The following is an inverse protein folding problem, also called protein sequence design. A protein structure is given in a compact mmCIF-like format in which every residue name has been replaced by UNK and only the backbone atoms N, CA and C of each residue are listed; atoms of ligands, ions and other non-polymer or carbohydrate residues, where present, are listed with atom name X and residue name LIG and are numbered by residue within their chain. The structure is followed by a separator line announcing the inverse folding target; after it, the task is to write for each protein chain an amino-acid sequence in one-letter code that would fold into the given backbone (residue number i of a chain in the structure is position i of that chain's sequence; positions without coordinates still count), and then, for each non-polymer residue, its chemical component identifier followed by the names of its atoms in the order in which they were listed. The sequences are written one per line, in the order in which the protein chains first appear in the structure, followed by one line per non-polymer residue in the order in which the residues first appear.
data_IF_467453712406
#
_entry.id   IF_467453712406
#
_cell.length_a   1.000
_cell.length_b   1.000
_cell.length_c   1.000
_cell.angle_alpha   90.00
_cell.angle_beta   90.00
_cell.angle_gamma   90.00
#
_symmetry.space_group_name_H-M   'P 1'
#
loop_
_entity.id
_entity.type
_entity.pdbx_description
1 polymer ?
#
# COMPACT_ATOMS: atom_id res chain seq x y z
N UNK A 1 -6.25 11.13 20.58
CA UNK A 1 -4.38 10.63 20.94
C UNK A 1 -3.20 11.17 19.58
N UNK A 2 -3.99 11.80 18.69
CA UNK A 2 -3.13 12.36 17.10
C UNK A 2 -3.62 11.97 16.17
N UNK A 3 -3.72 12.43 15.60
CA UNK A 3 -3.72 12.35 13.74
C UNK A 3 -2.97 11.53 13.17
N UNK A 4 -3.09 11.00 11.50
CA UNK A 4 -1.54 10.75 10.99
C UNK A 4 -0.87 11.46 10.64
N UNK A 5 -0.95 12.63 10.47
CA UNK A 5 -0.64 14.05 9.85
C UNK A 5 -0.21 14.92 11.39
N UNK A 6 -0.60 14.44 12.86
CA UNK A 6 0.55 14.83 13.97
C UNK A 6 1.50 14.41 14.12
N UNK A 7 2.20 15.14 14.05
CA UNK A 7 4.17 14.40 14.49
C UNK A 7 3.93 14.59 15.98
N UNK A 8 3.36 15.23 16.63
CA UNK A 8 3.35 15.20 17.99
C UNK A 8 2.36 14.60 18.89
N UNK A 9 2.54 13.34 19.62
CA UNK A 9 1.51 12.52 20.20
C UNK A 9 1.17 13.36 21.60
N UNK A 10 -0.36 13.90 21.40
CA UNK A 10 -0.78 13.96 23.36
C UNK A 10 -0.51 13.45 24.41
N UNK A 11 0.59 13.83 25.13
CA UNK A 11 0.76 12.92 26.36
C UNK A 11 -0.21 13.11 27.33
N UNK A 12 -0.88 13.75 27.18
CA UNK A 12 -1.42 14.52 28.33
C UNK A 12 -2.94 13.35 28.22
N UNK A 13 -3.64 13.26 26.93
CA UNK A 13 -4.58 12.40 26.62
C UNK A 13 -4.19 10.89 26.94
N UNK A 14 -2.64 10.60 26.18
CA UNK A 14 -2.31 9.05 26.68
C UNK A 14 -2.05 8.86 27.65
N UNK A 15 -1.57 9.57 29.18
CA UNK A 15 -1.54 9.26 29.92
C UNK A 15 -2.92 9.59 31.00
N UNK A 16 -3.63 9.56 30.49
CA UNK A 16 -4.84 9.90 31.17
C UNK A 16 -5.68 8.46 30.66
N UNK A 17 -5.32 7.59 29.70
CA UNK A 17 -6.10 6.56 29.48
C UNK A 17 -5.74 5.28 29.88
N UNK A 18 -4.26 5.67 30.97
CA UNK A 18 -3.75 4.66 31.44
C UNK A 18 -3.34 3.06 30.93
N UNK A 19 -3.01 3.54 29.35
CA UNK A 19 -2.67 1.88 28.42
C UNK A 19 -1.60 1.53 29.04
N UNK A 20 -1.76 -0.02 29.28
CA UNK A 20 -0.70 -1.22 29.97
C UNK A 20 0.81 -0.89 28.77
N UNK A 21 0.44 -0.72 27.39
CA UNK A 21 1.10 -0.36 26.13
C UNK A 21 0.48 0.74 25.00
N UNK A 22 1.64 0.89 24.30
CA UNK A 22 1.18 1.96 23.60
C UNK A 22 2.16 1.49 21.96
N UNK A 23 1.44 0.80 20.84
CA UNK A 23 2.14 0.52 19.93
C UNK A 23 2.39 2.11 18.75
N UNK A 24 3.57 2.48 18.66
CA UNK A 24 3.47 3.34 17.65
C UNK A 24 4.24 3.05 16.35
N UNK A 25 4.50 3.35 15.32
CA UNK A 25 5.18 3.33 14.24
C UNK A 25 6.73 4.01 14.12
N UNK A 26 7.64 3.56 13.76
CA UNK A 26 9.09 4.17 13.58
C UNK A 26 9.42 5.80 13.62
N UNK A 27 8.41 6.35 12.69
CA UNK A 27 8.87 7.67 12.34
C UNK A 27 7.90 8.45 13.63
N UNK A 28 6.92 8.23 13.97
CA UNK A 28 6.37 8.66 15.35
C UNK A 28 6.92 8.41 16.21
N UNK A 29 7.79 7.36 16.70
CA UNK A 29 8.67 6.91 17.61
C UNK A 29 9.86 8.18 17.64
N UNK A 30 10.87 8.56 16.44
CA UNK A 30 11.65 9.74 15.80
C UNK A 30 10.88 10.59 16.48
N UNK A 31 10.05 11.11 15.75
CA UNK A 31 9.64 12.79 16.45
C UNK A 31 9.11 12.99 17.76
N UNK A 32 9.13 11.84 18.62
CA UNK A 32 8.76 11.66 20.08
C UNK A 32 9.63 11.11 21.14
N UNK A 33 10.90 11.17 20.67
CA UNK A 33 11.69 10.31 22.00
C UNK A 33 11.85 10.97 23.21
N UNK A 34 11.69 12.55 22.88
CA UNK A 34 11.29 13.01 24.73
C UNK A 34 10.33 12.53 25.32
N UNK A 35 8.82 12.56 24.62
CA UNK A 35 7.75 12.33 25.20
C UNK A 35 7.71 10.64 25.29
N UNK A 36 8.60 9.75 24.93
CA UNK A 36 8.77 8.73 25.19
C UNK A 36 9.09 7.91 26.45
N UNK A 37 9.90 8.84 27.01
CA UNK A 37 10.41 8.84 28.68
C UNK A 37 9.37 9.01 29.25
N UNK A 38 8.64 10.32 29.19
CA UNK A 38 7.78 10.51 29.98
C UNK A 38 6.50 9.39 29.79
N UNK A 39 6.50 8.98 28.61
CA UNK A 39 5.09 7.36 29.09
C UNK A 39 5.86 6.25 29.45
N UNK A 40 6.78 6.53 29.50
CA UNK A 40 7.61 5.19 30.15
C UNK A 40 7.41 5.35 32.00
N UNK A 41 8.00 6.56 32.16
CA UNK A 41 8.15 7.24 33.90
C UNK A 41 6.19 6.43 33.85
N UNK A 42 5.36 7.06 33.14
CA UNK A 42 4.25 6.87 33.65
C UNK A 42 3.62 5.22 33.79
N UNK A 43 4.72 4.28 33.32
CA UNK A 43 4.62 2.93 33.00
C UNK A 43 3.70 2.41 32.07
N UNK A 44 3.41 3.53 31.18
CA UNK A 44 3.47 2.85 30.07
C UNK A 44 4.81 2.32 29.00
N UNK A 45 4.33 0.75 28.64
CA UNK A 45 5.29 0.26 27.40
C UNK A 45 4.86 1.00 26.25
N UNK A 46 6.48 1.70 25.28
CA UNK A 46 6.69 1.92 24.14
C UNK A 46 6.88 0.70 23.36
N UNK A 47 6.12 0.76 22.20
CA UNK A 47 6.12 -0.62 21.39
C UNK A 47 6.36 0.32 19.91
N UNK A 48 7.45 -1.07 19.69
CA UNK A 48 7.76 0.25 18.05
C UNK A 48 7.51 -0.76 16.94
N UNK A 49 7.10 -0.38 15.80
CA UNK A 49 6.98 -1.31 14.59
C UNK A 49 7.17 -0.78 13.66
N UNK A 50 7.43 -1.24 12.43
CA UNK A 50 8.17 -0.86 11.21
C UNK A 50 7.39 -1.55 9.88
N UNK A 51 6.03 -1.34 9.73
CA UNK A 51 5.45 -1.42 8.48
C UNK A 51 5.85 -0.83 7.30
N UNK A 52 5.86 0.34 7.60
CA UNK A 52 6.26 1.49 6.53
C UNK A 52 7.23 1.18 5.38
N UNK A 53 8.41 0.71 6.19
CA UNK A 53 9.64 0.64 5.07
C UNK A 53 9.70 -0.56 4.11
N UNK A 54 8.60 -1.11 4.16
CA UNK A 54 8.33 -2.45 3.18
C UNK A 54 9.35 -3.51 3.26
N UNK A 55 10.04 -3.89 4.13
CA UNK A 55 11.24 -4.23 3.94
C UNK A 55 10.75 -5.83 5.07
N UNK A 56 10.84 -7.23 4.36
CA UNK A 56 9.34 -8.13 5.20
C UNK A 56 10.57 -8.01 6.38
N UNK A 57 11.59 -8.57 6.49
CA UNK A 57 12.23 -8.50 7.99
C UNK A 57 11.92 -7.71 8.62
N UNK A 58 11.48 -6.38 9.04
CA UNK A 58 10.68 -5.18 9.84
C UNK A 58 9.40 -5.77 10.21
N UNK A 59 8.34 -6.13 8.66
CA UNK A 59 7.20 -6.77 8.59
C UNK A 59 7.07 -8.15 9.97
N UNK A 60 8.35 -9.09 9.43
CA UNK A 60 7.94 -10.04 10.43
C UNK A 60 8.30 -10.15 11.97
N UNK A 61 9.41 -8.90 11.91
CA UNK A 61 10.00 -8.24 13.56
C UNK A 61 8.40 -8.39 14.13
N UNK A 62 8.01 -7.36 13.67
CA UNK A 62 6.58 -6.11 14.24
C UNK A 62 5.60 -7.39 14.53
N UNK A 63 5.15 -8.16 13.43
CA UNK A 63 4.21 -8.99 13.61
C UNK A 63 4.43 -10.26 14.88
N UNK A 64 5.68 -10.84 15.18
CA UNK A 64 6.11 -11.07 16.48
C UNK A 64 6.07 -10.62 17.25
N UNK A 65 6.61 -9.04 17.69
CA UNK A 65 6.22 -8.37 18.65
C UNK A 65 4.90 -8.07 19.25
N UNK A 66 3.61 -7.79 18.01
CA UNK A 66 3.04 -8.13 18.54
C UNK A 66 2.32 -9.10 19.11
N UNK A 67 2.27 -10.10 18.16
CA UNK A 67 2.12 -11.63 18.79
C UNK A 67 2.25 -12.05 20.05
N UNK A 68 3.83 -11.89 20.27
CA UNK A 68 4.19 -12.05 21.93
C UNK A 68 3.30 -10.82 22.93
N UNK A 69 3.05 -9.95 22.45
CA UNK A 69 2.16 -8.61 23.64
C UNK A 69 0.97 -8.86 23.92
N UNK A 70 0.57 -9.98 22.93
CA UNK A 70 -1.07 -10.38 22.81
C UNK A 70 -1.12 -11.89 23.09
N UNK A 71 -0.14 -12.74 23.63
CA UNK A 71 -0.20 -14.03 23.62
C UNK A 71 -0.61 -14.65 22.46
N UNK A 72 -0.26 -14.52 21.23
CA UNK A 72 -0.82 -15.21 20.01
C UNK A 72 0.28 -15.52 18.84
N UNK A 73 1.91 -16.27 19.75
CA UNK A 73 2.43 -16.32 19.06
C UNK A 73 2.51 -17.06 17.84
N UNK A 74 1.44 -17.94 18.16
CA UNK A 74 1.14 -19.55 16.81
C UNK A 74 0.71 -18.59 15.70
N UNK A 75 -0.26 -17.88 16.11
CA UNK A 75 -1.12 -16.55 14.83
C UNK A 75 0.21 -15.96 14.19
N UNK A 76 0.92 -15.27 15.01
CA UNK A 76 2.17 -14.25 14.84
C UNK A 76 3.16 -15.27 13.54
N UNK A 77 3.40 -16.56 13.53
CA UNK A 77 4.42 -17.15 13.38
C UNK A 77 3.35 -17.83 11.62
N UNK A 78 2.57 -18.00 12.04
CA UNK A 78 1.82 -18.50 10.85
C UNK A 78 1.63 -17.08 9.60
N UNK A 79 1.10 -15.71 10.06
CA UNK A 79 1.00 -14.86 9.09
C UNK A 79 2.55 -14.26 8.61
N UNK A 80 3.65 -14.58 9.68
CA UNK A 80 4.73 -14.48 8.91
C UNK A 80 5.44 -15.67 8.42
N UNK A 81 5.09 -16.91 8.26
CA UNK A 81 5.47 -17.88 7.44
C UNK A 81 4.67 -17.58 6.12
N UNK A 82 3.26 -17.51 5.91
CA UNK A 82 2.74 -16.81 4.76
C UNK A 82 3.32 -15.63 3.98
N UNK A 83 3.70 -15.23 4.96
CA UNK A 83 4.13 -13.55 4.20
C UNK A 83 5.83 -14.20 3.27
N UNK A 84 6.47 -14.55 4.17
CA UNK A 84 7.50 -14.74 3.67
C UNK A 84 7.70 -15.72 2.31
N UNK A 85 6.84 -16.84 2.51
CA UNK A 85 6.52 -17.56 1.26
C UNK A 85 6.02 -17.19 0.09
N UNK A 86 5.09 -16.31 0.32
CA UNK A 86 3.90 -15.90 -0.84
C UNK A 86 4.91 -14.52 -1.32
N UNK A 87 5.97 -13.38 -0.55
CA UNK A 87 7.04 -12.90 -1.27
C UNK A 87 8.09 -13.71 -2.15
N UNK A 88 8.67 -14.77 -1.28
CA UNK A 88 9.49 -15.78 -2.39
C UNK A 88 9.21 -16.33 -3.32
N UNK A 89 7.36 -17.09 -3.55
CA UNK A 89 7.09 -16.91 -4.85
C UNK A 89 6.89 -15.87 -5.87
N UNK A 90 6.41 -14.57 -5.43
CA UNK A 90 6.32 -13.56 -6.08
C UNK A 90 7.72 -13.17 -6.66
N UNK A 91 8.69 -13.83 -6.05
CA UNK A 91 10.54 -13.34 -6.29
C UNK A 91 10.57 -13.97 -7.48
N UNK A 92 10.50 -15.61 -6.88
CA UNK A 92 10.48 -16.04 -8.19
C UNK A 92 10.14 -16.00 -9.34
N UNK A 93 9.24 -15.81 -9.27
CA UNK A 93 7.98 -15.54 -10.64
C UNK A 93 8.37 -14.22 -11.33
N UNK A 94 8.62 -13.28 -10.79
CA UNK A 94 9.07 -12.14 -11.20
C UNK A 94 10.51 -12.61 -12.25
N UNK A 95 10.81 -12.82 -11.29
CA UNK A 95 12.18 -13.28 -11.82
C UNK A 95 12.36 -14.13 -13.31
N UNK A 96 11.66 -15.03 -13.62
CA UNK A 96 11.24 -15.93 -14.67
C UNK A 96 10.93 -15.21 -15.79
N UNK A 97 9.30 -14.50 -15.00
CA UNK A 97 8.84 -13.51 -16.16
C UNK A 97 9.10 -12.46 -17.05
N UNK A 98 10.17 -11.62 -15.99
CA UNK A 98 11.07 -10.79 -16.82
C UNK A 98 12.27 -10.91 -17.55
N UNK A 99 12.55 -11.90 -17.52
CA UNK A 99 14.13 -12.30 -18.02
C UNK A 99 13.88 -12.23 -19.14
N UNK A 100 15.04 -12.18 -19.79
CA UNK A 100 15.27 -11.37 -21.03
C UNK A 100 14.38 -9.79 -21.97
N UNK A 101 13.11 -10.12 -20.65
CA UNK A 101 12.19 -8.94 -20.97
C UNK A 101 12.36 -7.51 -21.08
N UNK A 102 11.97 -6.08 -21.37
CA UNK A 102 12.35 -5.19 -21.08
C UNK A 102 11.28 -4.66 -20.24
N UNK A 103 11.68 -4.01 -18.93
CA UNK A 103 10.55 -3.61 -17.77
C UNK A 103 9.62 -2.57 -18.23
N UNK A 104 8.52 -2.67 -17.93
CA UNK A 104 7.06 -2.05 -18.69
C UNK A 104 7.38 -0.62 -17.45
N UNK A 105 6.95 0.57 -18.41
CA UNK A 105 6.82 1.58 -17.34
C UNK A 105 6.04 2.39 -17.00
N UNK A 106 5.89 2.26 -15.56
CA UNK A 106 4.56 2.41 -14.90
C UNK A 106 4.65 3.52 -14.11
N UNK A 107 3.09 4.56 -14.62
CA UNK A 107 2.95 5.57 -13.13
C UNK A 107 1.81 5.16 -12.38
N UNK A 108 2.46 5.26 -11.14
CA UNK A 108 1.70 5.19 -9.58
C UNK A 108 1.58 6.37 -9.34
N UNK A 109 -0.27 6.49 -8.82
CA UNK A 109 -0.69 8.10 -7.96
C UNK A 109 -1.14 7.37 -6.97
N UNK A 110 -1.33 8.25 -5.64
CA UNK A 110 -2.44 8.07 -4.76
C UNK A 110 -3.75 9.34 -5.34
N UNK A 111 -4.35 8.74 -5.44
CA UNK A 111 -5.53 9.52 -6.25
C UNK A 111 -6.70 9.91 -4.86
N UNK A 112 -5.56 10.44 -4.03
CA UNK A 112 -6.08 11.51 -2.83
C UNK A 112 -7.24 12.71 -3.06
N UNK A 113 -6.30 13.37 -3.82
CA UNK A 113 -6.32 14.61 -4.72
C UNK A 113 -7.57 15.10 -5.59
N UNK A 114 -8.17 14.15 -6.14
CA UNK A 114 -9.43 13.52 -7.58
C UNK A 114 -8.65 14.05 -8.85
N UNK A 115 -9.41 13.64 -9.39
CA UNK A 115 -9.08 13.55 -10.98
C UNK A 115 -8.32 14.53 -11.34
N UNK A 116 -8.94 16.15 -10.93
CA UNK A 116 -8.35 17.69 -11.73
C UNK A 116 -6.87 17.80 -11.11
N UNK A 117 -6.50 17.25 -9.80
CA UNK A 117 -5.11 16.89 -9.18
C UNK A 117 -4.20 16.05 -9.81
N UNK A 118 -2.99 15.87 -9.51
CA UNK A 118 -1.98 15.02 -9.40
C UNK A 118 -1.55 14.98 -8.20
N UNK A 119 -1.83 13.35 -7.60
CA UNK A 119 -1.79 12.96 -6.19
C UNK A 119 -0.35 12.42 -6.30
N UNK A 120 0.67 12.03 -4.81
CA UNK A 120 1.94 11.73 -4.30
C UNK A 120 1.62 10.31 -5.46
N UNK A 121 3.22 10.19 -6.02
CA UNK A 121 3.73 9.67 -6.41
C UNK A 121 5.12 8.63 -5.51
N UNK A 122 5.49 7.79 -5.45
CA UNK A 122 6.73 7.38 -4.85
C UNK A 122 7.84 6.70 -5.31
N UNK A 123 9.00 7.22 -4.77
CA UNK A 123 10.03 6.68 -5.32
C UNK A 123 10.45 5.32 -4.79
N UNK A 124 11.54 4.51 -4.91
CA UNK A 124 11.63 2.75 -5.41
C UNK A 124 12.08 2.58 -3.81
N UNK A 125 12.30 3.69 -2.74
CA UNK A 125 12.41 2.77 -1.58
C UNK A 125 11.41 2.74 -0.24
N UNK A 126 9.68 3.60 -0.49
CA UNK A 126 9.13 3.20 -0.39
C UNK A 126 7.24 2.71 -0.70
N UNK A 127 6.80 2.10 0.04
CA UNK A 127 5.19 1.78 -0.45
C UNK A 127 5.16 1.24 -1.63
N UNK A 128 4.61 1.61 -2.18
CA UNK A 128 4.30 1.37 -3.67
C UNK A 128 5.22 1.73 -4.61
N UNK A 129 6.19 2.48 -4.50
CA UNK A 129 7.36 1.99 -5.15
C UNK A 129 8.70 1.43 -5.12
N UNK A 130 8.32 0.99 -3.53
CA UNK A 130 8.78 -0.40 -3.27
C UNK A 130 8.87 -1.76 -3.67
N UNK A 131 7.15 -1.64 -4.34
CA UNK A 131 6.28 -2.79 -4.53
C UNK A 131 6.90 -2.75 -6.00
N UNK A 132 6.75 -1.70 -6.40
CA UNK A 132 7.01 -1.28 -8.49
C UNK A 132 8.44 -1.86 -8.38
N UNK A 133 9.23 -1.70 -7.80
CA UNK A 133 10.49 -2.08 -7.77
C UNK A 133 10.86 -3.33 -7.75
N UNK A 134 10.15 -4.19 -6.45
CA UNK A 134 9.82 -5.57 -6.35
C UNK A 134 9.57 -6.22 -7.62
N UNK A 135 8.36 -5.96 -7.86
CA UNK A 135 7.69 -6.29 -9.25
C UNK A 135 9.20 -6.25 -10.74
N UNK A 136 10.18 -5.52 -11.02
CA UNK A 136 10.72 -5.15 -11.61
C UNK A 136 10.47 -4.30 -12.39
N UNK A 137 9.68 -3.43 -12.04
CA UNK A 137 9.21 -1.83 -13.17
C UNK A 137 9.67 -1.31 -13.33
N UNK A 138 9.73 -0.21 -14.21
CA UNK A 138 10.54 1.13 -14.79
C UNK A 138 9.46 2.26 -14.26
N UNK A 139 9.53 1.97 -13.08
CA UNK A 139 8.29 3.41 -12.20
C UNK A 139 9.15 4.30 -12.55
N UNK A 140 8.35 5.73 -13.38
CA UNK A 140 8.50 7.01 -13.67
C UNK A 140 9.14 7.95 -12.33
N UNK A 141 8.62 7.37 -11.32
CA UNK A 141 9.17 8.37 -10.14
C UNK A 141 9.89 7.12 -9.42
N UNK A 142 10.87 6.13 -9.55
CA UNK A 142 11.64 5.23 -9.17
C UNK A 142 13.20 6.38 -8.41
N UNK A 143 13.59 7.53 -9.29
CA UNK A 143 14.59 7.85 -8.57
C UNK A 143 14.25 9.58 -8.11
N UNK A 144 13.19 9.82 -7.86
CA UNK A 144 12.43 10.83 -7.24
C UNK A 144 13.55 11.18 -5.93
N UNK A 145 14.21 12.24 -5.94
CA UNK A 145 14.99 12.33 -4.30
C UNK A 145 14.02 12.23 -3.32
N UNK A 146 12.61 12.90 -3.53
CA UNK A 146 11.71 12.94 -2.48
C UNK A 146 11.05 11.57 -1.88
N UNK A 147 10.86 10.69 -0.73
CA UNK A 147 10.26 10.01 -0.68
C UNK A 147 8.98 9.72 -1.70
N UNK A 148 7.93 10.82 -1.36
CA UNK A 148 6.93 11.52 -1.77
C UNK A 148 7.12 12.82 -2.80
N UNK A 149 6.28 12.75 -3.98
CA UNK A 149 6.09 13.71 -4.52
C UNK A 149 4.94 13.89 -5.38
N UNK A 150 4.60 14.78 -6.29
CA UNK A 150 3.80 14.99 -6.78
C UNK A 150 4.12 14.84 -8.13
N UNK A 151 3.72 14.37 -9.50
CA UNK A 151 4.24 14.36 -10.73
C UNK A 151 3.71 15.70 -10.94
N UNK A 152 4.02 16.26 -12.16
CA UNK A 152 3.64 17.18 -13.47
C UNK A 152 2.43 15.84 -13.96
N UNK A 153 1.60 16.99 -14.56
CA UNK A 153 1.14 16.55 -16.54
C UNK A 153 2.10 16.32 -17.06
N UNK A 154 2.68 17.65 -17.32
CA UNK A 154 3.94 17.17 -18.68
C UNK A 154 4.95 16.14 -18.28
N UNK A 155 5.26 16.16 -17.08
CA UNK A 155 6.29 14.62 -17.26
C UNK A 155 5.06 13.66 -17.20
N UNK A 156 3.93 12.78 -16.76
CA UNK A 156 3.47 11.90 -17.10
C UNK A 156 3.64 11.81 -18.23
N UNK A 157 3.10 12.90 -18.96
CA UNK A 157 3.03 12.39 -20.81
C UNK A 157 3.82 12.60 -21.21
N UNK A 158 5.00 13.22 -20.73
CA UNK A 158 6.71 12.70 -21.44
C UNK A 158 7.25 11.51 -21.06
N UNK A 159 7.02 11.48 -19.92
CA UNK A 159 7.54 9.62 -19.59
C UNK A 159 6.60 8.61 -20.82
N UNK A 160 5.63 8.57 -20.98
CA UNK A 160 4.61 7.77 -21.73
C UNK A 160 4.62 6.50 -21.18
N UNK A 161 3.35 6.40 -19.93
CA UNK A 161 3.88 4.82 -19.03
C UNK A 161 2.96 4.21 -19.54
N UNK A 162 3.09 2.82 -19.91
CA UNK A 162 2.88 1.87 -20.61
C UNK A 162 1.47 1.10 -19.64
N UNK A 163 1.61 1.54 -18.11
CA UNK A 163 0.65 1.28 -17.66
C UNK A 163 0.48 1.95 -16.40
N UNK A 164 -0.50 2.30 -15.79
CA UNK A 164 -1.48 3.02 -14.93
C UNK A 164 -1.81 2.49 -13.72
N UNK A 165 -1.55 3.00 -12.50
CA UNK A 165 -2.12 2.30 -11.26
C UNK A 165 -2.55 3.43 -10.19
N UNK A 166 -4.15 3.61 -9.75
CA UNK A 166 -4.23 4.70 -9.23
C UNK A 166 -4.19 3.98 -8.02
N UNK A 167 -3.71 4.92 -6.48
CA UNK A 167 -4.35 4.02 -4.89
C UNK A 167 -5.28 4.85 -4.91
N UNK A 168 -6.27 3.80 -4.79
CA UNK A 168 -7.37 4.97 -3.66
C UNK A 168 -7.50 4.08 -1.89
N UNK A 169 -8.60 4.82 -1.31
CA UNK A 169 -9.01 4.55 -0.27
C UNK A 169 -10.60 5.04 0.04
N UNK A 170 -10.93 4.81 1.14
CA UNK A 170 -12.39 5.84 1.93
C UNK A 170 -12.07 6.88 2.23
N UNK A 171 -11.38 8.14 1.65
CA UNK A 171 -10.69 9.38 1.94
C UNK A 171 -12.11 10.07 2.77
N UNK A 172 -11.59 10.49 4.64
CA UNK A 172 -12.57 10.73 4.99
C UNK A 172 -12.14 12.34 4.79
N UNK A 173 -12.49 13.15 3.71
CA UNK A 173 -12.97 14.62 3.44
C UNK A 173 -12.04 14.76 1.94
N UNK A 174 -12.24 16.12 1.32
CA UNK A 174 -11.23 16.23 0.47
C UNK A 174 -11.86 16.56 -1.34
N UNK A 175 -11.58 16.15 -1.98
CA UNK A 175 -12.37 16.40 -3.37
C UNK A 175 -13.24 15.14 -3.50
N UNK A 176 -14.37 15.28 -4.41
CA UNK A 176 -15.31 14.59 -4.45
C UNK A 176 -15.49 13.40 -5.27
N UNK A 177 -14.70 13.34 -5.85
CA UNK A 177 -13.69 12.83 -7.23
C UNK A 177 -12.29 12.10 -6.97
N UNK A 178 -12.13 11.46 -5.55
CA UNK A 178 -11.35 10.95 -5.06
C UNK A 178 -11.01 9.07 -5.54
N UNK A 179 -10.25 8.81 -5.78
CA UNK A 179 -10.49 7.60 -5.79
C UNK A 179 -10.88 6.58 -4.67
N UNK A 180 -11.80 5.95 -4.87
CA UNK A 180 -12.60 5.10 -3.66
C UNK A 180 -11.83 3.45 -4.23
N UNK A 181 -11.50 2.74 -2.76
CA UNK A 181 -11.14 1.78 -2.75
C UNK A 181 -11.35 1.31 -1.26
N UNK A 182 -11.43 -0.34 -1.12
CA UNK A 182 -11.21 -0.83 0.26
C UNK A 182 -12.28 -0.97 0.36
N UNK A 183 -12.59 -1.44 1.84
CA UNK A 183 -13.60 -1.73 3.08
C UNK A 183 -15.02 -1.33 2.29
N UNK A 184 -15.88 -1.87 1.91
CA UNK A 184 -17.01 -1.68 2.09
C UNK A 184 -17.57 -0.36 0.46
N UNK A 185 -16.27 -0.66 -0.07
CA UNK A 185 -16.55 0.09 -1.23
C UNK A 185 -16.87 -0.75 -2.74
N UNK A 186 -18.01 -0.60 -3.12
CA UNK A 186 -18.47 -1.58 -4.53
C UNK A 186 -17.92 -1.39 -5.39
N UNK A 187 -17.47 -2.41 -5.87
CA UNK A 187 -16.74 -2.44 -7.46
C UNK A 187 -17.35 -1.55 -8.91
N UNK A 188 -18.44 -1.38 -8.52
CA UNK A 188 -18.77 -0.35 -9.88
C UNK A 188 -18.81 0.89 -9.31
N UNK A 189 -18.61 1.37 -7.65
CA UNK A 189 -18.09 2.52 -7.51
C UNK A 189 -16.54 3.19 -8.01
N UNK A 190 -15.90 1.96 -7.78
CA UNK A 190 -14.80 2.15 -7.91
C UNK A 190 -14.24 1.99 -8.99
N UNK A 191 -14.94 1.15 -10.18
CA UNK A 191 -14.68 1.58 -11.67
C UNK A 191 -15.50 2.41 -12.33
N UNK A 192 -16.26 3.41 -11.70
CA UNK A 192 -16.90 4.64 -12.32
C UNK A 192 -15.58 5.65 -11.56
N UNK A 193 -15.13 5.87 -10.46
CA UNK A 193 -14.06 6.82 -9.97
C UNK A 193 -12.91 6.16 -11.27
N UNK A 194 -12.41 4.99 -11.49
CA UNK A 194 -11.38 4.50 -11.97
C UNK A 194 -11.22 5.00 -13.73
N UNK A 195 -12.32 5.01 -14.27
CA UNK A 195 -12.84 5.62 -15.74
C UNK A 195 -12.59 7.21 -15.40
N UNK A 196 -12.73 7.75 -14.43
CA UNK A 196 -13.12 9.37 -13.96
C UNK A 196 -11.59 9.82 -14.20
N UNK A 197 -10.21 9.00 -13.61
CA UNK A 197 -8.89 9.25 -13.93
C UNK A 197 -8.42 8.65 -14.78
N UNK A 198 -8.79 7.53 -16.20
CA UNK A 198 -8.57 7.33 -17.15
C UNK A 198 -8.79 8.99 -18.29
N UNK A 199 -10.07 9.32 -17.66
CA UNK A 199 -10.48 10.22 -18.91
C UNK A 199 -9.76 11.77 -18.65
N UNK A 200 -8.69 11.75 -17.81
CA UNK A 200 -7.91 12.71 -17.28
C UNK A 200 -7.47 13.81 -18.53
N UNK A 201 -7.95 14.89 -18.97
CA UNK A 201 -6.87 15.63 -19.96
C UNK A 201 -5.49 15.39 -20.40
N UNK A 202 -5.55 14.75 -21.65
CA UNK A 202 -4.15 14.82 -22.56
C UNK A 202 -3.94 13.29 -22.21
N UNK A 203 -4.55 12.59 -21.65
CA UNK A 203 -4.26 11.03 -21.47
C UNK A 203 -4.61 10.46 -22.52
N UNK A 204 -5.06 10.45 -23.54
CA UNK A 204 -6.10 9.76 -24.41
C UNK A 204 -4.96 8.95 -25.02
N UNK A 205 -4.17 9.63 -25.33
CA UNK A 205 -2.88 9.23 -26.69
C UNK A 205 -1.79 8.27 -25.69
N UNK A 206 -2.16 8.22 -24.16
CA UNK A 206 -0.84 7.51 -22.98
C UNK A 206 -1.13 5.92 -24.09
N UNK A 207 -0.08 5.26 -23.92
CA UNK A 207 -0.23 3.67 -24.09
C UNK A 207 -1.39 2.84 -22.99
N UNK A 208 -1.03 3.29 -21.93
CA UNK A 208 -1.68 2.79 -20.54
C UNK A 208 -2.90 2.60 -20.69
N UNK A 209 -3.73 3.90 -21.71
CA UNK A 209 -5.20 4.32 -21.53
C UNK A 209 -5.21 3.37 -22.76
N UNK A 210 -4.85 3.40 -24.39
CA UNK A 210 -4.82 2.51 -25.05
C UNK A 210 -5.12 1.53 -25.32
N UNK A 211 -4.40 1.03 -24.52
CA UNK A 211 -4.58 -0.39 -23.96
C UNK A 211 -4.96 -0.91 -23.08
N UNK A 212 -6.02 0.11 -22.37
CA UNK A 212 -6.64 -0.07 -21.16
C UNK A 212 -5.46 -0.83 -19.94
N UNK A 213 -4.41 -0.63 -19.73
CA UNK A 213 -3.74 -1.33 -18.73
C UNK A 213 -3.63 0.41 -17.67
N UNK A 214 -5.16 0.04 -17.72
CA UNK A 214 -5.24 1.26 -16.40
C UNK A 214 -6.13 0.20 -15.15
N UNK A 215 -5.09 0.55 -13.85
CA UNK A 215 -5.60 -0.45 -12.48
C UNK A 215 -6.16 0.84 -11.13
N UNK A 216 -6.49 0.38 -10.41
CA UNK A 216 -6.57 0.69 -8.90
C UNK A 216 -6.24 -0.06 -7.71
N UNK A 217 -5.30 0.12 -6.73
CA UNK A 217 -5.44 -0.72 -5.78
C UNK A 217 -6.13 -0.10 -4.60
N UNK A 218 -6.05 -0.48 -3.04
CA UNK A 218 -6.38 -0.14 -2.27
C UNK A 218 -5.07 0.42 -1.62
N UNK A 219 -5.13 1.78 -0.74
CA UNK A 219 -3.92 1.90 -0.59
C UNK A 219 -3.98 1.77 1.31
N UNK A 220 -5.10 1.76 1.54
CA UNK A 220 -5.56 0.78 3.03
C UNK A 220 -4.78 -0.53 3.28
N UNK A 221 -4.68 -1.86 2.28
CA UNK A 221 -4.05 -2.58 2.23
C UNK A 221 -2.36 -2.68 2.20
N UNK A 222 -1.56 -1.48 2.37
CA UNK A 222 -0.11 -1.46 2.70
C UNK A 222 -0.27 -1.58 4.16
N UNK A 223 1.13 -1.56 4.52
CA UNK A 223 1.71 -1.58 5.92
C UNK A 223 0.69 -2.34 6.67
N UNK A 224 0.80 -3.69 6.54
CA UNK A 224 0.78 -4.68 6.99
C UNK A 224 1.45 -5.94 6.56
N UNK A 225 1.24 -6.99 7.75
CA UNK A 225 2.01 -8.71 7.44
C UNK A 225 1.50 -9.12 6.06
N UNK A 226 -0.04 -9.02 5.63
CA UNK A 226 -0.66 -9.81 4.51
C UNK A 226 -0.38 -7.86 3.51
N UNK A 227 0.49 -7.70 3.84
CA UNK A 227 0.04 -6.87 2.06
C UNK A 227 1.60 -7.50 0.70
N UNK A 228 2.10 -8.54 0.84
CA UNK A 228 2.33 -9.23 -0.19
C UNK A 228 1.69 -9.68 -0.94
N UNK A 229 -0.07 -9.51 -0.73
CA UNK A 229 -0.75 -10.05 -1.89
C UNK A 229 -0.63 -8.90 -2.57
N UNK A 230 -0.72 -7.29 -2.26
CA UNK A 230 -0.73 -6.01 -3.12
C UNK A 230 0.81 -6.45 -3.64
N UNK A 231 1.87 -6.63 -3.72
CA UNK A 231 3.01 -6.99 -4.02
C UNK A 231 3.05 -8.62 -5.50
N UNK A 232 1.90 -9.02 -5.01
CA UNK A 232 1.69 -10.43 -6.23
C UNK A 232 0.56 -9.22 -7.11
N UNK A 233 -0.21 -8.68 -7.26
CA UNK A 233 -0.87 -7.48 -7.90
C UNK A 233 0.03 -7.21 -8.61
N UNK A 234 0.47 -5.96 -7.97
CA UNK A 234 1.59 -5.70 -8.63
C UNK A 234 2.80 -6.27 -10.14
N UNK A 235 3.20 -7.48 -9.33
CA UNK A 235 3.86 -8.30 -10.25
C UNK A 235 2.63 -8.83 -11.26
N UNK A 236 1.55 -8.99 -10.95
CA UNK A 236 0.80 -9.40 -12.20
C UNK A 236 -0.12 -8.53 -12.84
N UNK A 237 0.04 -7.21 -12.50
CA UNK A 237 -0.10 -5.88 -13.34
C UNK A 237 1.08 -5.89 -14.44
N UNK A 238 2.55 -5.92 -14.08
CA UNK A 238 3.60 -5.81 -14.99
C UNK A 238 3.74 -6.90 -15.65
N UNK A 239 3.53 -8.26 -15.26
CA UNK A 239 3.57 -9.60 -15.85
C UNK A 239 2.96 -10.61 -15.72
N UNK A 240 1.31 -10.45 -16.46
CA UNK A 240 0.33 -10.91 -16.17
C UNK A 240 0.50 -12.45 -16.63
N UNK A 241 1.35 -12.97 -18.10
CA UNK A 241 1.31 -14.08 -17.81
C UNK A 241 2.58 -15.32 -16.64
N UNK A 242 2.75 -14.80 -16.22
CA UNK A 242 3.65 -15.02 -14.66
C UNK A 242 2.81 -15.04 -13.71
N UNK A 243 1.49 -14.56 -13.25
CA UNK A 243 0.57 -14.96 -12.18
C UNK A 243 -0.81 -14.73 -12.91
N UNK A 244 -0.83 -15.59 -14.11
CA UNK A 244 -1.82 -15.90 -14.35
C UNK A 244 -3.17 -16.58 -13.80
N UNK A 245 -2.50 -17.61 -12.97
CA UNK A 245 -2.95 -18.69 -11.78
C UNK A 245 -3.50 -17.72 -10.63
N UNK A 246 -2.97 -16.75 -10.27
CA UNK A 246 -2.60 -16.39 -8.96
C UNK A 246 -4.32 -15.01 -8.86
N UNK A 247 -4.60 -14.77 -7.71
CA UNK A 247 -5.93 -14.06 -7.32
C UNK A 247 -5.34 -13.15 -6.31
N UNK A 248 -4.91 -12.42 -6.30
CA UNK A 248 -4.13 -11.41 -5.01
C UNK A 248 -5.41 -10.61 -4.60
N UNK A 249 -6.68 -10.49 -4.58
CA UNK A 249 -7.84 -10.27 -4.00
C UNK A 249 -8.42 -11.18 -3.16
N UNK A 250 -8.67 -12.51 -3.98
CA UNK A 250 -9.65 -13.90 -3.95
C UNK A 250 -8.27 -13.95 -2.16
N UNK A 251 -6.89 -13.62 -2.23
CA UNK A 251 -6.21 -13.61 -1.12
C UNK A 251 -6.52 -13.10 -0.13
N UNK A 252 -6.43 -11.90 0.01
CA UNK A 252 -6.64 -11.03 0.38
C UNK A 252 -7.80 -10.91 1.58
N UNK A 253 -9.02 -11.49 0.75
CA UNK A 253 -10.23 -11.64 1.44
C UNK A 253 -10.30 -12.62 2.75
N UNK A 254 -9.64 -13.71 1.98
CA UNK A 254 -9.41 -15.37 2.79
C UNK A 254 -8.25 -14.93 3.43
N UNK A 255 -7.67 -14.04 3.81
CA UNK A 255 -6.72 -13.61 5.15
C UNK A 255 -7.90 -13.13 5.91
N UNK A 256 -8.29 -12.07 5.48
CA UNK A 256 -9.51 -11.51 6.54
C UNK A 256 -10.70 -11.88 7.11
N UNK A 257 -10.84 -13.06 6.39
CA UNK A 257 -12.05 -14.30 7.31
C UNK A 257 -11.09 -14.81 7.89
N UNK A 258 -10.08 -15.37 7.10
CA UNK A 258 -9.80 -16.59 8.22
C UNK A 258 -8.84 -15.89 9.68
N UNK A 259 -8.20 -14.52 9.79
CA UNK A 259 -7.97 -14.03 11.07
C UNK A 259 -9.05 -12.97 11.55
N UNK A 260 -9.45 -12.75 10.93
CA UNK A 260 -10.41 -11.50 11.57
C UNK A 260 -11.91 -11.94 11.08
N UNK A 261 -12.81 -13.04 12.00
CA UNK A 261 -14.10 -13.90 11.63
C UNK A 261 -15.46 -12.50 11.76
N UNK A 262 -15.11 -12.06 12.31
CA UNK A 262 -16.37 -10.88 12.95
C UNK A 262 -15.96 -9.65 11.71
N UNK A 263 -14.90 -9.50 11.09
CA UNK A 263 -14.69 -8.67 10.12
C UNK A 263 -15.80 -8.85 8.92
N UNK A 264 -16.33 -8.76 8.30
CA UNK A 264 -16.99 -8.11 7.01
C UNK A 264 -15.91 -7.53 6.09
N UNK A 265 -15.34 -8.51 5.14
CA UNK A 265 -14.28 -8.43 4.26
C UNK A 265 -14.73 -7.66 2.68
N UNK A 266 -16.21 -7.49 2.60
CA UNK A 266 -16.81 -6.82 1.76
C UNK A 266 -16.18 -5.90 1.11
N UNK A 267 -15.73 -5.13 -0.18
CA UNK A 267 -14.74 -3.91 -0.92
C UNK A 267 -14.21 -4.49 -1.80
N UNK A 268 -13.76 -3.50 -2.20
CA UNK A 268 -12.29 -3.77 -3.50
C UNK A 268 -11.64 -3.23 -3.16
N UNK A 269 -10.14 -4.18 -3.42
CA UNK A 269 -8.57 -3.93 -2.16
C UNK A 269 -8.09 -4.09 -4.00
N UNK A 270 -8.68 -4.74 -5.31
CA UNK A 270 -7.81 -4.35 -6.34
C UNK A 270 -8.74 -4.17 -7.64
N UNK A 271 -8.58 -3.56 -8.76
CA UNK A 271 -9.16 -3.26 -10.02
C UNK A 271 -8.53 -3.55 -11.21
N UNK A 272 -8.75 -3.72 -12.26
CA UNK A 272 -7.98 -3.37 -13.33
C UNK A 272 -9.91 -3.54 -14.62
N UNK A 273 -9.38 -2.07 -14.89
CA UNK A 273 -10.69 -2.11 -15.83
C UNK A 273 -10.97 -2.97 -17.12
N UNK A 274 -11.75 -3.85 -17.12
CA UNK A 274 -11.67 -4.74 -18.48
C UNK A 274 -11.37 -4.33 -19.21
N UNK A 275 -10.92 -5.18 -20.12
CA UNK A 275 -10.91 -5.61 -21.64
C UNK A 275 -12.27 -5.79 -22.58
#
# INVERSE_FOLDING_TARGET
IGGFHDDILNSEKIIALKPDAMIINRTQFAANTQRIEVFERAGIRVIVTDYHAMKLENHVLSTRIIGRMLGRDTVAEELCRKAIDGLKDVDARVARASAGKKAPKVYMELGSKGVGNYGNTYNSTILWGAMLARAGADSISANNREPYSAATREYVISQNPEIIIIGGSRWSGGASDQMQMGFTVERKTAEKCLEAFMHRSLWQNLPAVKNRRFYAVDHGSLRSIIDWHMSAFIAKVCWPEGFADMDPEAGIVADYKHYLPDLDPAGTFTLALGN
#
